data_IF_763817951388
#
_entry.id   IF_763817951388
#
_cell.length_a   1.000
_cell.length_b   1.000
_cell.length_c   1.000
_cell.angle_alpha   90.00
_cell.angle_beta   90.00
_cell.angle_gamma   90.00
#
_symmetry.space_group_name_H-M   'P 1'
#
loop_
_entity.id
_entity.type
_entity.pdbx_description
1 polymer ?
#
# COMPACT_ATOMS: atom_id res chain seq x y z
N UNK A 1 -11.01 5.33 19.68
CA UNK A 1 -10.66 5.19 18.09
C UNK A 1 -9.78 6.53 18.07
N UNK A 2 -8.67 6.23 17.62
CA UNK A 2 -7.82 7.06 17.79
C UNK A 2 -8.13 8.04 16.27
N UNK A 3 -8.22 9.38 16.45
CA UNK A 3 -8.74 9.92 15.40
C UNK A 3 -7.21 10.43 14.58
N UNK A 4 -7.12 9.77 13.20
CA UNK A 4 -6.23 9.95 12.22
C UNK A 4 -6.78 11.31 11.63
N UNK A 5 -6.45 12.03 11.46
CA UNK A 5 -6.99 13.57 10.97
C UNK A 5 -6.55 13.46 8.95
N UNK A 6 -7.08 12.79 8.68
CA UNK A 6 -7.54 12.64 7.19
C UNK A 6 -8.16 13.38 6.05
N UNK A 7 -8.19 15.14 7.37
CA UNK A 7 -8.89 15.95 6.44
C UNK A 7 -8.00 16.86 6.32
N UNK A 8 -6.71 16.96 6.59
CA UNK A 8 -6.42 18.30 5.96
C UNK A 8 -5.49 17.85 4.92
N UNK A 9 -5.09 18.89 3.97
CA UNK A 9 -4.64 18.53 2.64
C UNK A 9 -3.12 18.35 3.13
N UNK A 10 -2.64 17.19 1.84
CA UNK A 10 -1.40 16.99 1.96
C UNK A 10 -0.40 17.70 1.48
N UNK A 11 0.51 18.72 2.13
CA UNK A 11 1.00 19.73 1.92
C UNK A 11 1.93 19.62 0.73
N UNK A 12 2.01 20.84 0.34
CA UNK A 12 2.52 20.31 -1.72
C UNK A 12 3.87 20.28 -2.25
N UNK A 13 4.94 20.28 -1.26
CA UNK A 13 6.40 19.21 -0.79
C UNK A 13 5.66 17.53 -1.07
N UNK A 14 5.03 17.04 -0.28
CA UNK A 14 4.46 16.45 0.21
C UNK A 14 3.66 15.17 -1.13
N UNK A 15 3.43 16.06 -2.17
CA UNK A 15 2.25 16.04 -3.21
C UNK A 15 3.39 15.62 -4.45
N UNK A 16 4.45 16.27 -4.24
CA UNK A 16 5.46 16.28 -5.48
C UNK A 16 6.28 15.23 -5.19
N UNK A 17 6.49 14.82 -4.09
CA UNK A 17 7.70 13.80 -3.57
C UNK A 17 6.59 12.62 -3.51
N UNK A 18 5.11 12.63 -4.19
CA UNK A 18 4.32 11.08 -4.20
C UNK A 18 4.47 10.88 -6.03
N UNK A 19 4.37 12.16 -6.80
CA UNK A 19 3.83 12.61 -7.98
C UNK A 19 4.62 11.33 -8.49
N UNK A 20 4.03 9.91 -9.37
CA UNK A 20 4.46 8.86 -10.17
C UNK A 20 5.37 8.03 -8.94
N UNK A 21 4.98 8.03 -8.22
CA UNK A 21 5.45 6.91 -7.10
C UNK A 21 4.22 6.06 -6.74
N UNK A 22 5.14 4.81 -6.60
CA UNK A 22 4.17 3.63 -5.81
C UNK A 22 4.21 3.23 -4.09
N UNK A 23 2.85 3.07 -3.72
CA UNK A 23 2.91 2.67 -2.44
C UNK A 23 3.09 1.14 -2.09
N UNK A 24 3.53 0.54 -1.67
CA UNK A 24 3.77 -0.73 -0.85
C UNK A 24 2.68 -0.57 0.79
N UNK A 25 1.37 -1.30 0.72
CA UNK A 25 1.11 -1.82 1.88
C UNK A 25 1.91 -3.42 2.53
N UNK A 26 1.77 -2.76 3.44
CA UNK A 26 2.37 -4.18 4.37
C UNK A 26 1.67 -4.16 6.10
N UNK A 27 1.41 -5.65 6.31
CA UNK A 27 0.58 -5.97 7.46
C UNK A 27 -1.17 -5.08 6.98
N UNK A 28 -1.26 -4.62 5.62
CA UNK A 28 -2.68 -4.40 6.21
C UNK A 28 -3.49 -5.43 5.25
N UNK A 29 -4.79 -5.24 5.91
CA UNK A 29 -5.62 -6.53 4.80
C UNK A 29 -6.90 -5.88 4.06
N UNK A 30 -7.04 -4.24 4.42
CA UNK A 30 -8.24 -3.51 3.52
C UNK A 30 -9.65 -4.04 4.11
N UNK A 31 -9.55 -5.05 5.22
CA UNK A 31 -10.97 -5.56 5.69
C UNK A 31 -12.07 -4.91 6.49
N UNK A 32 -11.50 -3.70 6.23
CA UNK A 32 -12.32 -2.77 7.16
C UNK A 32 -12.50 -1.05 6.17
N UNK A 33 -13.49 -0.55 6.39
CA UNK A 33 -13.87 0.95 5.99
C UNK A 33 -12.82 1.66 6.42
N UNK A 34 -12.04 1.90 7.54
CA UNK A 34 -11.24 2.35 7.79
C UNK A 34 -9.85 2.32 7.14
N UNK A 35 -9.59 0.82 7.06
CA UNK A 35 -8.15 0.34 6.16
C UNK A 35 -8.24 0.96 4.63
N UNK A 36 -9.54 1.15 4.02
CA UNK A 36 -9.49 1.23 2.84
C UNK A 36 -9.26 3.11 2.64
N UNK A 37 -10.42 3.45 3.86
CA UNK A 37 -10.25 5.14 3.67
C UNK A 37 -8.83 5.93 3.76
N UNK A 38 -8.17 4.93 4.44
CA UNK A 38 -6.71 5.41 4.49
C UNK A 38 -5.77 5.35 3.32
N UNK A 39 -6.36 3.91 2.47
CA UNK A 39 -5.30 3.66 1.59
C UNK A 39 -5.83 4.79 0.46
N UNK A 40 -7.07 5.09 0.21
CA UNK A 40 -7.06 5.61 -0.56
C UNK A 40 -6.93 7.31 -0.73
N UNK A 41 -6.97 7.25 0.85
CA UNK A 41 -5.99 8.82 0.79
C UNK A 41 -4.94 9.26 0.62
N UNK A 42 -4.15 7.41 1.14
CA UNK A 42 -2.55 8.13 0.68
C UNK A 42 -2.16 7.99 -0.87
N UNK A 43 -2.93 6.83 -1.56
CA UNK A 43 -2.44 6.71 -2.73
C UNK A 43 -3.32 8.37 -3.50
N UNK A 44 -3.78 8.77 -3.16
CA UNK A 44 -4.20 10.10 -3.75
C UNK A 44 -3.10 10.98 -4.43
N UNK A 45 -3.01 11.19 -5.79
CA UNK A 45 -1.88 12.00 -6.48
C UNK A 45 -0.61 11.63 -6.63
N UNK A 46 -0.51 10.31 -6.64
CA UNK A 46 0.97 9.18 -6.71
C UNK A 46 0.59 8.43 -8.00
N UNK A 47 1.30 7.63 -8.59
CA UNK A 47 0.80 6.91 -9.21
C UNK A 47 -0.05 5.74 -9.40
N UNK A 48 -0.45 4.87 -10.51
CA UNK A 48 -1.52 4.44 -10.75
C UNK A 48 -1.18 2.93 -10.30
N UNK A 49 -0.07 2.54 -9.81
CA UNK A 49 0.23 1.13 -9.85
C UNK A 49 1.01 1.04 -8.20
N UNK A 50 0.22 0.23 -7.63
CA UNK A 50 1.04 -0.45 -6.17
C UNK A 50 0.77 -1.41 -5.35
N UNK A 51 1.23 -1.98 -4.71
CA UNK A 51 1.39 -3.43 -3.70
C UNK A 51 0.92 -3.49 -2.94
N UNK A 52 0.36 -4.79 -2.72
CA UNK A 52 0.44 -5.07 -1.20
C UNK A 52 0.28 -6.52 -0.41
N UNK A 53 1.19 -6.65 0.64
CA UNK A 53 1.84 -8.03 0.84
C UNK A 53 0.55 -8.82 1.46
N UNK A 54 -0.02 -9.71 1.17
CA UNK A 54 -1.08 -10.76 1.36
C UNK A 54 -1.07 -12.05 1.26
N UNK A 55 -0.67 -12.98 2.22
CA UNK A 55 -0.70 -14.34 2.56
C UNK A 55 -1.92 -14.86 2.25
N UNK A 56 -3.03 -14.45 2.80
CA UNK A 56 -4.38 -15.15 2.25
C UNK A 56 -5.07 -14.41 1.41
N UNK A 57 -5.35 -15.57 0.32
CA UNK A 57 -6.79 -15.20 -0.51
C UNK A 57 -7.56 -14.26 -0.14
N UNK A 58 -7.49 -12.46 -0.65
CA UNK A 58 -8.66 -11.82 -0.27
C UNK A 58 -9.88 -12.20 -0.69
N UNK A 59 -10.77 -11.73 0.23
CA UNK A 59 -12.41 -12.36 -0.29
C UNK A 59 -13.03 -11.52 -1.38
N UNK A 60 -13.89 -12.07 -2.15
CA UNK A 60 -14.75 -11.31 -3.48
C UNK A 60 -14.42 -9.25 -3.05
N UNK A 61 -14.89 -8.65 -2.38
CA UNK A 61 -14.45 -7.16 -1.92
C UNK A 61 -13.54 -6.66 -1.56
N UNK A 62 -12.16 -7.63 -0.97
CA UNK A 62 -11.12 -7.35 -1.08
C UNK A 62 -10.53 -7.11 -2.26
N UNK A 63 -10.62 -8.16 -2.88
CA UNK A 63 -9.72 -8.69 -4.40
C UNK A 63 -10.50 -7.27 -5.39
N UNK A 64 -11.70 -7.16 -5.00
CA UNK A 64 -12.43 -5.66 -6.26
C UNK A 64 -11.82 -5.03 -5.75
N UNK A 65 -11.25 -4.54 -4.74
CA UNK A 65 -10.71 -3.21 -3.76
C UNK A 65 -9.42 -3.10 -4.50
N UNK A 66 -8.66 -4.17 -4.65
CA UNK A 66 -7.48 -4.05 -5.06
C UNK A 66 -7.37 -3.74 -6.05
N UNK A 67 -8.13 -4.30 -7.28
CA UNK A 67 -8.33 -4.02 -9.01
C UNK A 67 -8.99 -2.55 -8.65
N UNK A 68 -10.06 -2.34 -8.01
CA UNK A 68 -10.61 -0.72 -7.88
C UNK A 68 -8.82 0.41 -8.03
N UNK A 69 -8.16 0.10 -6.75
CA UNK A 69 -7.20 0.90 -6.80
C UNK A 69 -5.99 0.70 -7.58
N UNK A 70 -5.69 -0.25 -8.06
CA UNK A 70 -4.38 -0.46 -9.26
C UNK A 70 -3.34 -1.19 -7.90
N UNK A 71 -3.89 -1.83 -7.53
CA UNK A 71 -3.30 -2.76 -6.38
C UNK A 71 -2.79 -3.91 -6.62
N UNK A 72 -1.80 -4.16 -7.03
CA UNK A 72 -1.37 -5.85 -6.71
C UNK A 72 -1.03 -6.39 -5.68
N UNK A 73 -1.72 -7.71 -5.64
CA UNK A 73 -1.08 -8.87 -4.39
C UNK A 73 0.34 -9.60 -4.67
N UNK A 74 0.56 -9.42 -3.51
CA UNK A 74 2.05 -9.84 -2.83
C UNK A 74 1.75 -11.55 -2.41
N UNK A 75 1.27 -12.42 -2.75
CA UNK A 75 0.77 -13.67 -1.91
C UNK A 75 2.07 -14.28 -1.50
N UNK A 76 2.39 -13.48 -0.25
CA UNK A 76 2.95 -14.53 0.88
C UNK A 76 3.28 -13.80 1.82
N UNK A 77 3.54 -15.16 3.32
CA UNK A 77 4.04 -13.95 4.44
C UNK A 77 4.93 -12.93 4.65
N UNK A 78 4.46 -12.26 5.15
CA UNK A 78 5.30 -10.78 5.75
C UNK A 78 6.38 -11.22 6.05
N UNK A 79 6.74 -11.92 7.15
CA UNK A 79 8.61 -12.23 7.47
C UNK A 79 8.97 -13.14 5.90
N UNK A 80 8.70 -13.46 5.17
CA UNK A 80 9.42 -13.83 4.23
C UNK A 80 9.51 -12.93 3.18
N UNK A 81 8.76 -12.08 2.92
CA UNK A 81 8.83 -10.95 2.24
C UNK A 81 9.97 -9.89 2.35
N UNK A 82 9.70 -9.40 4.11
CA UNK A 82 11.08 -8.75 4.42
C UNK A 82 12.01 -9.35 4.22
N UNK A 83 12.41 -10.75 4.57
CA UNK A 83 13.64 -11.11 4.23
C UNK A 83 14.31 -10.62 2.37
N UNK A 84 13.25 -11.14 1.64
CA UNK A 84 13.98 -11.22 0.59
C UNK A 84 13.49 -9.90 -0.14
N UNK A 85 13.47 -8.77 0.32
CA UNK A 85 13.39 -7.49 0.09
C UNK A 85 14.66 -6.97 0.24
N UNK A 86 14.95 -7.76 1.91
CA UNK A 86 16.42 -6.63 2.46
C UNK A 86 17.30 -7.77 1.52
N UNK A 87 18.05 -8.51 1.64
CA UNK A 87 18.16 -9.48 0.52
C UNK A 87 18.84 -8.69 -0.40
N UNK A 88 17.13 -8.52 -1.35
CA UNK A 88 17.53 -7.86 -3.13
C UNK A 88 18.25 -6.36 -2.45
N UNK A 89 17.60 -5.76 -1.92
CA UNK A 89 18.30 -4.15 -1.65
C UNK A 89 19.65 -4.24 -1.36
N UNK A 90 20.39 -4.96 -0.44
CA UNK A 90 21.60 -5.44 -0.23
C UNK A 90 22.87 -5.90 -1.39
N UNK A 91 21.97 -6.51 -2.41
CA UNK A 91 22.67 -6.84 -3.61
C UNK A 91 22.29 -6.03 -4.68
N UNK A 92 21.93 -5.08 -4.53
CA UNK A 92 21.60 -3.89 -5.57
C UNK A 92 22.64 -2.58 -4.68
N UNK A 93 22.85 -2.80 -3.35
CA UNK A 93 24.07 -1.53 -3.05
C UNK A 93 25.50 -2.31 -3.21
N UNK A 94 25.89 -3.60 -3.61
CA UNK A 94 27.14 -3.97 -3.73
C UNK A 94 27.71 -4.05 -5.31
#
# INVERSE_FOLDING_TARGET
LTEIDIQTPIPAVVQERRKGKGFLFVGCRFNDQLSRSFARQIMKRSSDTHWAVLPDEPTRMEARFLEEQGITRIAMPLAEFAAQLTEALQAETA
#
